data_IF_230350155690
#
_entry.id   IF_230350155690
#
_cell.length_a   1.000
_cell.length_b   1.000
_cell.length_c   1.000
_cell.angle_alpha   90.00
_cell.angle_beta   90.00
_cell.angle_gamma   90.00
#
_symmetry.space_group_name_H-M   'P 1'
#
loop_
_entity.id
_entity.type
_entity.pdbx_description
1 polymer ?
#
# COMPACT_ATOMS: atom_id res chain seq x y z
N UNK A 1 8.67 10.30 39.81
CA UNK A 1 8.23 11.64 39.10
C UNK A 1 7.71 11.28 38.08
N UNK A 2 6.66 10.87 37.44
CA UNK A 2 6.17 10.75 36.29
C UNK A 2 5.79 12.18 35.52
N UNK A 3 6.42 12.32 34.16
CA UNK A 3 6.14 14.11 33.36
C UNK A 3 5.35 13.65 32.52
N UNK A 4 4.01 14.57 32.49
CA UNK A 4 3.35 14.57 31.06
C UNK A 4 4.03 15.19 30.46
N UNK A 5 3.99 14.51 29.17
CA UNK A 5 5.09 14.90 27.86
C UNK A 5 3.78 15.52 27.02
N UNK A 6 2.44 15.05 26.91
CA UNK A 6 1.41 15.97 25.85
C UNK A 6 -0.08 15.69 26.77
N UNK A 7 -0.15 16.90 26.86
CA UNK A 7 -2.01 17.16 27.19
C UNK A 7 -2.52 17.41 26.13
N UNK A 8 -4.12 17.12 26.48
CA UNK A 8 -5.05 17.61 25.34
C UNK A 8 -6.07 17.68 25.94
N UNK A 9 -7.31 18.30 25.66
CA UNK A 9 -8.70 18.34 25.62
C UNK A 9 -9.40 17.54 24.89
N UNK A 10 -10.57 16.73 24.68
CA UNK A 10 -11.08 16.08 24.38
C UNK A 10 -12.51 16.31 24.56
N UNK A 11 -13.62 15.61 23.39
CA UNK A 11 -14.84 15.89 24.01
C UNK A 11 -15.28 14.64 24.72
N UNK A 12 -16.67 14.92 25.06
CA UNK A 12 -16.98 13.81 26.47
C UNK A 12 -16.89 12.74 25.96
N UNK A 13 -17.74 12.59 24.89
CA UNK A 13 -18.11 11.76 23.90
C UNK A 13 -16.42 10.69 23.81
N UNK A 14 -15.84 11.20 23.18
CA UNK A 14 -14.32 10.75 23.20
C UNK A 14 -13.22 10.32 24.24
N UNK A 15 -13.78 11.15 25.69
CA UNK A 15 -13.34 10.72 26.76
C UNK A 15 -14.09 9.34 27.18
N UNK A 16 -15.26 9.36 27.19
CA UNK A 16 -16.39 8.14 27.52
C UNK A 16 -15.29 6.77 26.62
N UNK A 17 -15.33 7.01 25.58
CA UNK A 17 -14.73 5.96 24.84
C UNK A 17 -13.50 5.47 25.25
N UNK A 18 -12.69 6.40 25.32
CA UNK A 18 -11.33 6.20 25.36
C UNK A 18 -11.14 5.28 27.49
N UNK A 19 -11.79 6.16 28.05
CA UNK A 19 -12.39 5.71 29.32
C UNK A 19 -12.50 4.11 29.50
N UNK A 20 -13.16 3.44 28.40
CA UNK A 20 -13.66 2.39 27.97
C UNK A 20 -13.33 1.00 27.29
N UNK A 21 -11.78 1.82 27.06
CA UNK A 21 -10.85 1.13 26.71
C UNK A 21 -9.93 0.50 27.64
N UNK A 22 -9.33 -0.45 27.45
CA UNK A 22 -8.56 -1.16 28.74
C UNK A 22 -6.76 -0.19 28.24
N UNK A 23 -6.85 0.46 27.18
CA UNK A 23 -5.32 1.15 26.87
C UNK A 23 -5.69 1.96 26.49
N UNK A 24 -6.43 3.59 26.96
CA UNK A 24 -6.80 4.78 26.00
C UNK A 24 -5.42 5.25 25.04
N UNK A 25 -4.23 5.05 25.78
CA UNK A 25 -3.31 5.55 25.01
C UNK A 25 -2.49 5.03 23.87
N UNK A 26 -2.72 3.93 24.19
CA UNK A 26 -2.85 2.71 22.81
C UNK A 26 -3.65 3.25 21.85
N UNK A 27 -4.95 3.07 22.11
CA UNK A 27 -6.28 3.53 21.04
C UNK A 27 -5.73 4.61 20.46
N UNK A 28 -5.64 5.88 21.43
CA UNK A 28 -5.40 7.25 20.23
C UNK A 28 -3.90 6.88 19.00
N UNK A 29 -2.99 5.90 19.65
CA UNK A 29 -2.24 5.98 19.11
C UNK A 29 -2.34 5.15 17.74
N UNK A 30 -3.29 4.10 17.31
CA UNK A 30 -3.85 3.18 16.45
C UNK A 30 -4.49 4.23 15.59
N UNK A 31 -5.43 4.99 16.16
CA UNK A 31 -6.18 5.84 15.37
C UNK A 31 -5.27 7.16 14.81
N UNK A 32 -4.80 7.48 14.99
CA UNK A 32 -3.44 8.89 14.27
C UNK A 32 -2.87 7.56 13.22
N UNK A 33 -2.10 6.81 13.35
CA UNK A 33 -1.70 5.93 12.73
C UNK A 33 -2.32 5.55 11.67
N UNK A 34 -3.65 5.42 11.81
CA UNK A 34 -5.02 4.92 10.64
C UNK A 34 -5.01 6.30 9.86
N UNK A 35 -5.48 7.11 10.44
CA UNK A 35 -5.54 8.52 9.70
C UNK A 35 -4.40 8.79 9.05
N UNK A 36 -2.88 8.93 9.57
CA UNK A 36 -1.32 9.24 9.05
C UNK A 36 -1.96 8.39 7.63
N UNK A 37 -2.09 7.01 7.58
CA UNK A 37 -2.23 6.19 6.11
C UNK A 37 -3.17 6.49 5.17
N UNK A 38 -4.13 6.35 5.89
CA UNK A 38 -5.75 7.10 5.32
C UNK A 38 -5.39 8.30 3.91
N UNK A 39 -4.43 9.56 5.12
CA UNK A 39 -4.34 10.49 4.39
C UNK A 39 -2.64 10.53 2.87
N UNK A 40 -2.00 9.62 3.35
CA UNK A 40 -1.24 9.37 2.50
C UNK A 40 -1.72 8.34 1.31
N UNK A 41 -2.47 7.49 1.74
CA UNK A 41 -3.40 6.85 0.56
C UNK A 41 -3.83 7.91 -0.36
N UNK A 42 -4.79 8.91 0.07
CA UNK A 42 -5.56 9.65 -0.49
C UNK A 42 -4.62 10.86 -1.68
N UNK A 43 -3.52 10.93 -0.85
CA UNK A 43 -2.52 11.91 -1.54
C UNK A 43 -1.70 11.30 -2.53
N UNK A 44 -1.56 9.90 -2.34
CA UNK A 44 -1.35 8.73 -3.55
C UNK A 44 -2.35 8.39 -4.74
N UNK A 45 -3.79 8.38 -4.54
CA UNK A 45 -4.73 8.09 -5.29
C UNK A 45 -4.98 9.58 -5.75
N UNK A 46 -4.82 10.59 -5.14
CA UNK A 46 -5.39 12.15 -5.66
C UNK A 46 -3.72 12.46 -6.75
N UNK A 47 -2.68 11.84 -6.89
CA UNK A 47 -1.92 11.96 -7.50
C UNK A 47 -1.89 11.67 -8.92
N UNK A 48 -2.26 12.54 -9.76
CA UNK A 48 -2.42 12.29 -11.39
C UNK A 48 -0.76 11.74 -11.63
N UNK A 49 -0.46 10.26 -12.20
CA UNK A 49 0.76 10.57 -12.40
C UNK A 49 1.38 11.51 -13.73
N UNK A 50 2.28 12.31 -13.84
CA UNK A 50 2.70 12.88 -14.62
C UNK A 50 3.39 12.52 -15.75
N UNK A 51 3.66 13.06 -17.03
CA UNK A 51 3.98 12.14 -17.83
C UNK A 51 4.91 11.76 -18.15
N UNK A 52 5.81 12.08 -17.45
CA UNK A 52 7.11 11.32 -17.03
C UNK A 52 6.88 9.93 -16.55
N UNK A 53 6.08 10.06 -15.66
CA UNK A 53 5.59 8.70 -14.86
C UNK A 53 5.06 7.53 -15.67
N UNK A 54 4.22 8.31 -16.72
CA UNK A 54 3.80 7.23 -17.17
C UNK A 54 4.14 7.08 -18.30
N UNK A 55 5.32 7.51 -18.68
CA UNK A 55 6.36 7.24 -20.19
C UNK A 55 7.43 6.29 -19.17
N UNK A 56 7.76 6.13 -18.24
CA UNK A 56 8.21 5.10 -16.95
C UNK A 56 7.28 4.27 -16.73
N UNK A 57 6.71 4.33 -16.74
CA UNK A 57 5.51 2.81 -16.69
C UNK A 57 5.32 2.01 -17.84
N UNK A 58 5.01 3.07 -18.50
CA UNK A 58 5.19 2.19 -20.48
C UNK A 58 6.76 1.65 -20.44
N UNK A 59 7.29 1.94 -20.51
CA UNK A 59 9.10 1.87 -20.56
C UNK A 59 9.21 0.15 -19.95
N UNK A 60 8.79 0.37 -18.73
CA UNK A 60 8.77 -1.11 -18.13
C UNK A 60 8.11 -2.01 -18.61
N UNK A 61 6.57 -1.89 -18.73
CA UNK A 61 5.94 -2.57 -19.44
C UNK A 61 6.10 -2.98 -20.65
N UNK A 62 6.78 -2.61 -21.74
CA UNK A 62 7.66 -2.91 -23.11
C UNK A 62 9.02 -3.72 -22.72
N UNK A 63 9.84 -3.74 -21.59
CA UNK A 63 10.78 -4.04 -21.09
C UNK A 63 10.49 -5.77 -20.78
N UNK A 64 9.55 -5.75 -19.42
CA UNK A 64 8.90 -7.07 -19.46
C UNK A 64 8.41 -7.76 -20.22
N UNK A 65 7.02 -7.04 -21.43
CA UNK A 65 7.04 -7.85 -22.09
C UNK A 65 7.97 -8.00 -23.20
N UNK A 66 9.09 -7.27 -23.96
CA UNK A 66 10.23 -8.36 -24.62
C UNK A 66 11.12 -9.00 -23.68
N UNK A 67 10.95 -9.39 -22.36
CA UNK A 67 11.67 -10.46 -21.68
C UNK A 67 10.74 -11.96 -21.90
N UNK A 68 9.49 -11.40 -21.40
CA UNK A 68 8.54 -12.66 -21.37
C UNK A 68 8.77 -12.90 -23.23
N UNK A 69 8.56 -12.03 -24.66
CA UNK A 69 8.70 -12.89 -25.36
C UNK A 69 9.88 -13.63 -25.90
N UNK A 70 11.31 -12.96 -25.27
CA UNK A 70 12.22 -13.92 -25.57
C UNK A 70 12.49 -14.93 -24.65
N UNK A 71 11.73 -14.97 -23.68
CA UNK A 71 11.64 -16.30 -23.07
C UNK A 71 10.55 -17.31 -23.91
N UNK A 72 9.51 -16.65 -24.30
CA UNK A 72 8.90 -17.68 -25.09
C UNK A 72 9.86 -18.41 -26.35
N UNK A 73 10.35 -17.28 -27.01
CA UNK A 73 11.22 -17.36 -28.42
C UNK A 73 12.37 -18.32 -28.00
N UNK A 74 13.18 -18.50 -26.87
CA UNK A 74 13.82 -19.77 -26.04
C UNK A 74 13.52 -20.51 -25.91
N UNK A 75 12.13 -21.19 -26.36
CA UNK A 75 11.34 -22.50 -26.16
C UNK A 75 10.88 -22.79 -24.43
N UNK A 76 10.76 -21.46 -23.69
CA UNK A 76 10.06 -21.87 -22.30
C UNK A 76 8.76 -21.82 -22.69
N UNK A 77 8.11 -21.41 -24.06
CA UNK A 77 6.52 -21.41 -24.43
C UNK A 77 6.28 -23.11 -24.12
N UNK A 78 7.05 -23.81 -24.62
CA UNK A 78 6.43 -25.31 -24.89
C UNK A 78 6.73 -25.94 -23.66
N UNK A 79 7.56 -25.10 -22.45
CA UNK A 79 7.73 -25.90 -21.04
C UNK A 79 6.99 -25.49 -20.50
N UNK A 80 6.49 -23.75 -20.51
CA UNK A 80 5.27 -23.59 -19.52
C UNK A 80 3.88 -23.87 -20.34
N UNK A 81 3.65 -24.50 -21.85
CA UNK A 81 2.60 -24.98 -22.60
C UNK A 81 2.27 -26.53 -21.36
N UNK A 82 3.48 -27.11 -21.38
CA UNK A 82 3.60 -28.23 -20.64
C UNK A 82 2.98 -28.24 -19.27
N UNK A 83 3.37 -27.38 -18.45
CA UNK A 83 3.22 -27.10 -17.09
C UNK A 83 1.97 -26.51 -17.07
N UNK A 84 1.53 -25.90 -17.74
CA UNK A 84 -0.35 -25.43 -17.44
C UNK A 84 -1.00 -26.62 -18.61
N UNK A 85 -0.23 -27.21 -18.55
CA UNK A 85 -1.26 -28.84 -19.54
C UNK A 85 -1.92 -28.29 -20.19
N UNK A 86 -1.44 -27.61 -21.63
CA UNK A 86 -2.38 -27.13 -22.70
C UNK A 86 -1.65 -27.53 -23.79
N UNK A 87 -0.37 -28.31 -23.80
CA UNK A 87 0.12 -29.37 -25.03
C UNK A 87 -0.44 -30.39 -24.53
N UNK A 88 -0.79 -30.90 -25.65
CA UNK A 88 -1.52 -32.56 -26.19
C UNK A 88 -0.42 -33.39 -26.50
#
# INVERSE_FOLDING_TARGET
MAKTIKSFSLDDDVAKYLEGTGNASGEVNAIVRRHMLNTRAEEIAGRRPNEAEKQAARRWARAQLATAREDVDAGAYDEIRREMGWAV
#
